data_IF_417112916578
#
_entry.id   IF_417112916578
#
_cell.length_a   1.000
_cell.length_b   1.000
_cell.length_c   1.000
_cell.angle_alpha   90.00
_cell.angle_beta   90.00
_cell.angle_gamma   90.00
#
_symmetry.space_group_name_H-M   'P 1'
#
loop_
_entity.id
_entity.type
_entity.pdbx_description
1 polymer ?
#
# COMPACT_ATOMS: atom_id res chain seq x y z
N UNK A 1 48.87 22.79 56.02
CA UNK A 1 47.68 22.00 55.64
C UNK A 1 46.58 22.78 55.10
N UNK A 2 46.85 22.96 54.00
CA UNK A 2 45.81 23.26 52.94
C UNK A 2 45.33 22.29 51.53
N UNK A 3 46.14 21.21 51.47
CA UNK A 3 46.44 20.39 50.22
C UNK A 3 46.36 18.79 50.58
N UNK A 4 45.39 18.55 51.84
CA UNK A 4 44.64 17.41 51.93
C UNK A 4 43.04 17.42 52.22
N UNK A 5 42.72 18.30 51.49
CA UNK A 5 41.32 17.93 51.11
C UNK A 5 40.55 17.83 49.48
N UNK A 6 41.43 17.84 48.41
CA UNK A 6 41.23 17.71 47.02
C UNK A 6 41.39 15.92 47.00
N UNK A 7 41.59 15.10 47.81
CA UNK A 7 42.13 14.02 46.96
C UNK A 7 40.77 12.95 48.05
N UNK A 8 39.78 13.43 48.40
CA UNK A 8 38.18 12.96 48.83
C UNK A 8 37.16 13.25 48.44
N UNK A 9 37.41 14.35 47.15
CA UNK A 9 36.20 15.27 46.26
C UNK A 9 36.18 14.16 44.84
N UNK A 10 37.36 12.86 44.53
CA UNK A 10 37.64 12.51 43.64
C UNK A 10 36.49 10.87 43.56
N UNK A 11 36.33 10.35 44.75
CA UNK A 11 35.75 8.70 45.12
C UNK A 11 34.18 9.27 45.18
N UNK A 12 33.46 10.62 45.23
CA UNK A 12 32.05 10.25 45.72
C UNK A 12 30.85 10.82 44.51
N UNK A 13 31.31 10.19 43.24
CA UNK A 13 30.19 10.42 41.95
C UNK A 13 30.01 9.16 41.56
N UNK A 14 30.51 7.79 42.00
CA UNK A 14 30.15 6.77 41.50
C UNK A 14 28.83 6.10 42.28
N UNK A 15 27.81 6.87 42.71
CA UNK A 15 26.51 6.54 42.67
C UNK A 15 25.47 7.28 42.84
N UNK A 16 24.98 7.47 41.03
CA UNK A 16 23.22 7.64 40.92
C UNK A 16 23.02 6.81 39.15
N UNK A 17 21.96 5.37 39.96
CA UNK A 17 21.68 5.03 39.10
C UNK A 17 20.40 5.97 38.76
N UNK A 18 20.22 5.96 37.37
CA UNK A 18 19.16 6.17 36.65
C UNK A 18 18.82 6.31 35.57
N UNK A 19 18.90 5.18 34.78
CA UNK A 19 18.57 5.62 33.21
C UNK A 19 17.13 5.71 32.87
N UNK A 20 17.06 7.16 32.34
CA UNK A 20 15.79 7.85 31.27
C UNK A 20 15.98 7.94 30.02
N UNK A 21 15.59 6.85 29.16
CA UNK A 21 15.50 6.54 28.10
C UNK A 21 14.47 7.39 27.75
N UNK A 22 14.43 8.95 27.67
CA UNK A 22 13.71 9.92 27.51
C UNK A 22 13.44 9.39 25.61
N UNK A 23 12.40 7.80 25.55
CA UNK A 23 12.14 7.89 23.85
C UNK A 23 10.43 9.00 23.61
N UNK A 24 10.93 10.05 23.02
CA UNK A 24 9.49 10.47 22.29
C UNK A 24 9.06 9.99 21.60
N UNK A 25 7.63 8.94 22.18
CA UNK A 25 6.60 8.16 21.52
C UNK A 25 6.10 9.32 20.61
N UNK A 26 6.84 9.37 19.30
CA UNK A 26 6.60 10.31 17.82
C UNK A 26 4.93 9.97 17.68
N UNK A 27 4.00 10.36 19.03
CA UNK A 27 2.57 10.48 18.46
C UNK A 27 2.14 10.80 16.76
N UNK A 28 1.63 9.57 16.27
CA UNK A 28 1.48 9.34 15.13
C UNK A 28 0.41 10.65 14.87
N UNK A 29 0.26 11.34 14.14
CA UNK A 29 -0.81 12.38 13.78
C UNK A 29 -1.43 11.66 12.64
N UNK A 30 -2.64 10.85 12.88
CA UNK A 30 -3.68 9.99 12.42
C UNK A 30 -3.94 11.47 11.40
N UNK A 31 -3.45 11.81 9.96
CA UNK A 31 -3.59 12.63 9.05
C UNK A 31 -5.19 12.48 8.98
N UNK A 32 -6.12 13.72 9.50
CA UNK A 32 -7.36 13.64 9.43
C UNK A 32 -7.38 13.23 7.74
N UNK A 33 -8.75 12.51 7.77
CA UNK A 33 -9.30 12.88 6.06
C UNK A 33 -9.11 14.33 5.40
N UNK A 34 -8.58 14.26 4.90
CA UNK A 34 -8.58 15.50 4.00
C UNK A 34 -9.98 15.27 3.41
N UNK A 35 -10.88 15.68 3.58
CA UNK A 35 -12.19 17.00 3.22
C UNK A 35 -12.42 15.89 1.58
N UNK A 36 -13.58 15.14 1.74
CA UNK A 36 -13.24 14.66 0.31
C UNK A 36 -13.85 16.17 -0.44
N UNK A 37 -13.05 16.42 -0.76
CA UNK A 37 -12.92 17.43 -2.36
C UNK A 37 -13.73 16.88 -3.15
N UNK A 38 -14.89 17.02 -3.78
CA UNK A 38 -15.07 15.59 -4.76
C UNK A 38 -13.81 16.36 -5.72
N UNK A 39 -13.65 14.97 -6.29
CA UNK A 39 -12.37 15.12 -7.18
C UNK A 39 -13.45 15.41 -8.06
N UNK A 40 -13.41 16.45 -8.52
CA UNK A 40 -13.71 16.60 -9.98
C UNK A 40 -12.48 16.25 -11.07
N UNK A 41 -11.90 14.95 -10.71
CA UNK A 41 -11.73 14.02 -11.88
C UNK A 41 -12.10 14.84 -13.25
N UNK A 42 -10.84 15.14 -13.97
CA UNK A 42 -11.34 15.59 -15.60
C UNK A 42 -12.15 14.16 -16.43
N UNK A 43 -12.55 14.52 -16.70
CA UNK A 43 -13.58 13.28 -17.64
C UNK A 43 -13.04 12.70 -18.91
N UNK A 44 -11.09 12.26 -18.51
CA UNK A 44 -10.74 11.86 -19.70
C UNK A 44 -11.12 9.98 -19.12
N UNK A 45 -12.28 9.70 -18.89
CA UNK A 45 -12.50 8.21 -18.65
C UNK A 45 -12.67 7.30 -19.84
N UNK A 46 -11.50 7.06 -20.28
CA UNK A 46 -11.58 5.83 -20.82
C UNK A 46 -11.99 4.56 -19.70
N UNK A 47 -13.35 4.50 -20.11
CA UNK A 47 -14.29 3.85 -19.44
C UNK A 47 -13.73 2.29 -18.79
N UNK A 48 -14.07 2.24 -17.48
CA UNK A 48 -13.03 0.97 -16.76
C UNK A 48 -14.10 -0.68 -17.57
N UNK A 49 -13.34 -1.68 -17.43
CA UNK A 49 -14.36 -2.38 -17.65
C UNK A 49 -15.38 -3.14 -17.05
N UNK A 50 -16.47 -3.42 -17.58
CA UNK A 50 -17.66 -4.08 -16.41
C UNK A 50 -16.96 -5.07 -15.83
N UNK A 51 -17.23 -5.29 -14.45
CA UNK A 51 -16.43 -6.90 -13.91
C UNK A 51 -17.66 -7.70 -14.06
N UNK A 52 -18.93 -7.18 -14.36
CA UNK A 52 -20.41 -7.71 -13.96
C UNK A 52 -20.11 -9.90 -15.18
N UNK A 53 -20.58 -10.23 -14.18
CA UNK A 53 -20.13 -11.81 -14.94
C UNK A 53 -18.87 -12.39 -15.09
N UNK A 54 -17.59 -11.92 -14.94
CA UNK A 54 -16.45 -12.09 -15.46
C UNK A 54 -15.64 -12.95 -14.15
N UNK A 55 -15.29 -13.38 -14.86
CA UNK A 55 -14.30 -14.06 -14.12
C UNK A 55 -12.59 -13.68 -13.89
N UNK A 56 -11.65 -13.08 -12.78
CA UNK A 56 -10.42 -12.94 -12.89
C UNK A 56 -9.51 -13.80 -12.09
N UNK A 57 -8.23 -14.22 -12.69
CA UNK A 57 -7.80 -15.11 -11.97
C UNK A 57 -6.29 -15.09 -12.20
N UNK A 58 -5.22 -15.47 -10.91
CA UNK A 58 -3.84 -15.08 -10.37
C UNK A 58 -3.19 -15.19 -11.61
N UNK A 59 -2.13 -14.68 -12.62
CA UNK A 59 -1.34 -14.67 -12.95
C UNK A 59 0.21 -15.16 -12.27
N UNK A 60 0.72 -16.07 -12.63
CA UNK A 60 2.05 -16.37 -12.08
C UNK A 60 2.85 -15.62 -12.93
N UNK A 61 2.71 -14.82 -13.47
CA UNK A 61 4.12 -13.91 -14.16
C UNK A 61 4.02 -12.39 -13.25
N UNK A 62 2.82 -12.32 -12.43
CA UNK A 62 2.31 -10.67 -12.11
C UNK A 62 2.57 -10.93 -10.48
N UNK A 63 3.29 -10.14 -10.13
CA UNK A 63 3.15 -9.89 -8.71
C UNK A 63 2.21 -9.31 -8.19
N UNK A 64 2.00 -9.42 -6.79
CA UNK A 64 0.61 -8.30 -6.08
C UNK A 64 2.01 -7.28 -5.53
N UNK A 65 1.23 -6.06 -5.55
CA UNK A 65 1.67 -4.73 -4.83
C UNK A 65 2.00 -4.35 -3.68
N UNK A 66 2.83 -4.25 -2.54
CA UNK A 66 2.61 -3.92 -1.17
C UNK A 66 2.64 -2.41 -0.92
N UNK A 67 2.17 -1.94 0.19
CA UNK A 67 1.71 -0.30 0.45
C UNK A 67 2.55 -0.23 2.11
N UNK A 68 2.54 0.66 2.31
CA UNK A 68 3.19 1.03 3.91
C UNK A 68 1.60 1.42 4.51
N UNK A 69 1.63 1.17 5.96
CA UNK A 69 0.86 1.85 6.61
C UNK A 69 0.11 3.21 5.88
N UNK A 70 -1.19 3.19 6.17
CA UNK A 70 -2.17 4.27 5.82
C UNK A 70 -1.38 5.10 4.36
N UNK A 71 -1.10 4.61 3.26
CA UNK A 71 -0.72 5.03 2.06
C UNK A 71 -0.78 4.58 1.38
N UNK A 72 -0.65 5.10 -0.01
CA UNK A 72 -1.05 5.09 -1.20
C UNK A 72 0.26 5.14 -2.37
N UNK A 73 1.60 5.72 -2.06
CA UNK A 73 2.57 5.64 -2.69
C UNK A 73 2.88 4.74 -2.62
N UNK A 74 3.07 4.77 -4.51
CA UNK A 74 3.77 3.25 -4.98
C UNK A 74 5.38 3.73 -4.59
N UNK A 75 6.25 3.13 -3.81
CA UNK A 75 7.42 2.66 -3.86
C UNK A 75 8.20 2.24 -5.09
N UNK A 76 9.42 2.19 -4.47
CA UNK A 76 10.60 1.63 -6.06
C UNK A 76 10.29 0.25 -5.96
N UNK A 77 10.07 -0.18 -4.88
CA UNK A 77 9.79 -2.01 -5.24
C UNK A 77 8.61 -2.25 -5.94
N UNK A 78 7.36 -1.56 -5.53
CA UNK A 78 6.04 -1.34 -6.36
C UNK A 78 6.05 -0.89 -7.86
N UNK A 79 6.97 0.03 -7.75
CA UNK A 79 7.23 0.25 -9.27
C UNK A 79 7.98 -0.65 -10.56
N UNK A 80 9.27 -1.42 -9.93
CA UNK A 80 9.19 -2.38 -10.29
C UNK A 80 8.77 -3.30 -10.87
N UNK A 81 7.86 -3.96 -9.78
CA UNK A 81 6.73 -4.81 -10.13
C UNK A 81 6.03 -4.51 -11.35
N UNK A 82 5.41 -2.91 -11.23
CA UNK A 82 4.40 -2.80 -11.97
C UNK A 82 5.50 -2.81 -13.52
N UNK A 83 6.69 -2.47 -13.39
CA UNK A 83 7.16 -2.04 -14.83
C UNK A 83 7.29 -3.43 -15.29
N UNK A 84 7.51 -4.41 -14.86
CA UNK A 84 7.57 -6.01 -15.54
C UNK A 84 6.40 -6.35 -15.67
N UNK A 85 5.24 -5.89 -14.99
CA UNK A 85 3.84 -5.90 -15.47
C UNK A 85 3.17 -5.48 -16.37
N UNK A 86 3.54 -4.08 -17.16
CA UNK A 86 3.26 -3.88 -17.78
C UNK A 86 4.29 -3.92 -18.96
N UNK A 87 5.16 -4.52 -19.30
CA UNK A 87 6.03 -5.11 -20.22
C UNK A 87 5.18 -6.38 -20.04
N UNK A 88 4.70 -6.91 -19.81
CA UNK A 88 4.35 -8.53 -19.56
C UNK A 88 2.75 -7.91 -20.28
N UNK A 89 2.08 -7.08 -20.03
CA UNK A 89 0.79 -6.63 -20.70
C UNK A 89 1.05 -6.38 -22.09
N UNK A 90 1.91 -5.90 -22.50
CA UNK A 90 1.95 -5.48 -23.78
C UNK A 90 2.19 -6.46 -25.04
N UNK A 91 2.96 -7.50 -24.31
CA UNK A 91 3.09 -8.85 -24.80
C UNK A 91 1.96 -9.12 -25.20
N UNK A 92 1.37 -9.51 -24.04
CA UNK A 92 -0.10 -10.31 -23.95
C UNK A 92 -1.40 -8.91 -24.18
N UNK A 93 -1.90 -8.79 -25.79
CA UNK A 93 -2.64 -7.83 -25.80
C UNK A 93 -3.90 -8.26 -24.88
N UNK A 94 -4.40 -9.29 -25.15
CA UNK A 94 -5.52 -10.17 -24.83
C UNK A 94 -6.23 -9.96 -23.83
N UNK A 95 -5.17 -9.81 -23.10
CA UNK A 95 -5.50 -10.02 -21.43
C UNK A 95 -5.96 -8.65 -20.80
N UNK A 96 -7.21 -8.70 -20.10
CA UNK A 96 -7.92 -7.41 -19.16
C UNK A 96 -7.23 -8.13 -17.95
N UNK A 97 -6.83 -6.52 -17.44
CA UNK A 97 -6.53 -7.10 -15.88
C UNK A 97 -7.77 -6.00 -15.09
N UNK A 98 -7.78 -6.82 -13.63
CA UNK A 98 -8.45 -6.27 -12.77
C UNK A 98 -7.62 -5.92 -11.69
N UNK A 99 -7.80 -5.24 -11.22
CA UNK A 99 -6.94 -4.24 -9.97
C UNK A 99 -7.69 -4.33 -8.70
N UNK A 100 -7.04 -5.16 -7.61
CA UNK A 100 -7.93 -5.12 -6.59
C UNK A 100 -7.09 -4.53 -5.38
N UNK A 101 -7.58 -3.55 -4.83
CA UNK A 101 -7.22 -2.85 -3.31
C UNK A 101 -7.48 -3.69 -1.97
N UNK A 102 -6.64 -3.90 -1.19
CA UNK A 102 -6.88 -4.46 -0.28
C UNK A 102 -5.82 -3.58 0.89
N UNK A 103 -6.64 -3.93 2.42
CA UNK A 103 -6.30 -3.23 3.47
C UNK A 103 -5.75 -3.73 4.64
N UNK A 104 -5.06 -3.83 5.65
CA UNK A 104 -5.33 -4.59 6.91
C UNK A 104 -6.58 -3.86 7.53
N UNK A 105 -6.82 -4.59 8.78
CA UNK A 105 -8.15 -4.48 9.55
C UNK A 105 -8.32 -3.36 10.73
N UNK A 106 -7.20 -2.40 10.54
CA UNK A 106 -7.04 -1.16 11.28
C UNK A 106 -7.44 -0.44 10.87
N UNK A 107 -8.84 0.15 11.62
CA UNK A 107 -9.64 1.75 10.92
C UNK A 107 -11.05 1.26 10.97
N UNK A 108 -11.70 2.09 9.91
CA UNK A 108 -13.45 1.13 9.98
C UNK A 108 -13.39 0.78 8.22
N UNK A 109 -14.61 0.22 7.93
CA UNK A 109 -14.88 -0.62 6.86
C UNK A 109 -14.63 0.39 5.72
N UNK A 110 -15.70 1.44 5.72
CA UNK A 110 -15.59 2.57 4.64
C UNK A 110 -14.44 3.39 4.64
N UNK A 111 -14.05 3.33 5.91
CA UNK A 111 -11.93 4.01 5.75
C UNK A 111 -11.27 3.34 4.64
N UNK A 112 -11.81 1.57 4.87
CA UNK A 112 -10.33 0.86 4.18
C UNK A 112 -11.07 0.47 3.17
N UNK A 113 -12.30 0.61 3.02
CA UNK A 113 -12.91 0.62 1.50
C UNK A 113 -12.21 1.57 0.48
N UNK A 114 -12.32 2.49 1.18
CA UNK A 114 -11.83 4.05 0.30
C UNK A 114 -10.29 4.52 0.33
N UNK A 115 -9.37 3.59 1.62
CA UNK A 115 -8.21 3.50 1.24
C UNK A 115 -7.79 2.37 0.09
N UNK A 116 -8.35 1.05 0.09
CA UNK A 116 -8.09 0.57 -0.58
C UNK A 116 -8.71 0.74 -2.12
N UNK A 117 -9.69 1.55 -2.59
CA UNK A 117 -9.86 2.10 -3.77
C UNK A 117 -8.65 3.08 -4.14
N UNK A 118 -8.06 4.01 -3.56
CA UNK A 118 -6.99 4.73 -3.94
C UNK A 118 -5.73 4.17 -4.49
N UNK A 119 -5.43 3.16 -3.28
CA UNK A 119 -4.71 1.91 -3.97
C UNK A 119 -4.73 0.96 -5.63
N UNK A 120 -5.77 0.98 -5.71
CA UNK A 120 -6.01 0.03 -6.87
C UNK A 120 -6.05 1.39 -8.13
N UNK A 121 -6.60 2.03 -8.12
CA UNK A 121 -6.83 3.43 -8.74
C UNK A 121 -4.95 3.86 -8.66
N UNK A 122 -4.35 4.06 -7.80
CA UNK A 122 -2.64 4.91 -7.89
C UNK A 122 -2.31 3.28 -8.68
N UNK A 123 -2.15 1.89 -8.86
CA UNK A 123 -1.93 1.53 -9.73
C UNK A 123 -2.16 1.20 -11.03
N UNK A 124 -3.57 1.59 -11.29
CA UNK A 124 -3.82 1.73 -12.62
C UNK A 124 -3.42 2.87 -13.25
N UNK A 125 -3.33 3.41 -13.10
CA UNK A 125 -2.89 5.43 -13.25
C UNK A 125 -0.87 5.07 -13.52
N UNK A 126 -0.21 4.42 -12.83
CA UNK A 126 1.08 4.01 -12.60
C UNK A 126 0.95 3.10 -14.29
N UNK A 127 0.27 1.88 -14.53
CA UNK A 127 0.22 1.28 -15.69
C UNK A 127 -0.32 1.64 -16.50
N UNK A 128 -1.19 2.69 -16.75
CA UNK A 128 -1.19 4.00 -17.79
C UNK A 128 -0.53 4.67 -18.23
N UNK A 129 -0.19 5.19 -17.37
CA UNK A 129 1.64 5.64 -17.60
C UNK A 129 2.35 5.25 -17.78
N UNK A 130 2.53 3.85 -18.13
CA UNK A 130 3.54 3.24 -18.74
C UNK A 130 3.16 2.50 -19.94
N UNK A 131 1.86 3.12 -20.52
CA UNK A 131 1.47 2.87 -21.59
C UNK A 131 0.61 1.90 -22.24
N UNK A 132 -0.27 1.45 -20.88
CA UNK A 132 -1.30 0.07 -20.82
C UNK A 132 -2.56 1.24 -21.05
N UNK A 133 -3.66 0.50 -22.11
CA UNK A 133 -4.57 1.27 -22.07
C UNK A 133 -5.73 1.16 -20.84
N UNK A 134 -6.29 2.57 -20.56
CA UNK A 134 -7.41 1.92 -19.56
C UNK A 134 -8.46 1.46 -19.51
N UNK A 135 -9.07 1.25 -20.68
CA UNK A 135 -10.12 0.04 -20.86
C UNK A 135 -9.86 -1.13 -20.94
N UNK A 136 -8.38 -1.61 -20.90
CA UNK A 136 -7.54 -2.68 -20.06
C UNK A 136 -7.63 -3.16 -18.79
N UNK A 137 -7.68 -2.10 -17.97
CA UNK A 137 -7.82 -1.83 -16.28
C UNK A 137 -9.05 -1.51 -15.80
N UNK A 138 -9.47 -2.71 -15.13
CA UNK A 138 -10.56 -2.71 -14.14
C UNK A 138 -10.05 -2.18 -12.63
N UNK A 139 -10.64 -1.85 -12.14
CA UNK A 139 -10.30 -1.60 -10.40
C UNK A 139 -11.67 -2.27 -9.61
N UNK A 140 -11.04 -2.59 -8.32
CA UNK A 140 -11.97 -2.66 -7.41
C UNK A 140 -11.54 -2.80 -6.04
N UNK A 141 -12.11 -2.30 -5.03
CA UNK A 141 -11.61 -2.22 -3.42
C UNK A 141 -12.65 -3.35 -2.71
N UNK A 142 -11.63 -4.08 -1.78
CA UNK A 142 -12.06 -5.02 -0.98
C UNK A 142 -12.00 -4.47 0.57
N UNK A 143 -10.86 -3.48 0.53
CA UNK A 143 -10.66 -2.81 1.73
C UNK A 143 -10.08 -4.26 2.77
N UNK A 144 -10.77 -4.12 4.05
CA UNK A 144 -10.33 -5.50 4.69
C UNK A 144 -11.02 -6.12 4.63
N UNK A 145 -11.88 -6.76 3.79
CA UNK A 145 -12.56 -7.82 3.72
C UNK A 145 -11.97 -9.52 3.56
N UNK A 146 -11.43 -8.99 2.73
CA UNK A 146 -10.40 -10.02 1.98
C UNK A 146 -9.15 -10.30 2.63
N UNK A 147 -8.79 -10.92 4.01
CA UNK A 147 -7.30 -10.66 4.03
C UNK A 147 -6.93 -11.71 3.82
N UNK A 148 -5.61 -11.33 3.20
CA UNK A 148 -4.83 -12.73 2.84
C UNK A 148 -3.74 -13.60 3.86
N UNK A 149 -3.49 -12.54 5.22
CA UNK A 149 -3.05 -13.24 6.69
C UNK A 149 -4.35 -12.61 7.47
N UNK A 150 -5.37 -13.46 8.19
CA UNK A 150 -6.00 -13.15 9.01
C UNK A 150 -5.07 -13.00 10.81
N UNK A 151 -3.56 -12.83 10.81
CA UNK A 151 -2.97 -13.04 12.05
C UNK A 151 -2.95 -11.33 11.95
N UNK A 152 -3.22 -11.16 13.42
CA UNK A 152 -3.71 -9.61 14.35
C UNK A 152 -1.98 -9.17 14.60
N UNK A 153 -0.96 -9.26 13.43
CA UNK A 153 0.18 -9.03 13.50
C UNK A 153 0.56 -8.00 12.58
N UNK A 154 1.65 -7.40 12.79
CA UNK A 154 2.32 -6.01 11.67
C UNK A 154 2.66 -7.24 10.98
N UNK A 155 3.25 -8.31 10.70
CA UNK A 155 3.51 -9.40 9.72
C UNK A 155 2.69 -9.30 8.62
N UNK A 156 1.50 -10.16 9.40
CA UNK A 156 0.09 -10.38 8.53
C UNK A 156 -0.69 -9.14 7.88
N UNK A 157 -0.49 -7.84 8.78
CA UNK A 157 -1.01 -6.70 8.19
C UNK A 157 -0.03 -5.72 6.91
N UNK A 158 1.47 -6.29 6.99
CA UNK A 158 1.92 -5.47 5.97
C UNK A 158 1.96 -6.78 4.27
N UNK A 159 1.62 -7.82 4.71
CA UNK A 159 0.66 -8.71 3.52
C UNK A 159 -0.66 -8.47 3.03
N UNK A 160 -1.62 -7.77 4.29
CA UNK A 160 -3.08 -7.63 3.27
C UNK A 160 -3.22 -5.96 2.51
N UNK A 161 -2.44 -4.74 3.18
CA UNK A 161 -1.73 -4.04 2.69
C UNK A 161 -1.47 -4.11 1.07
N UNK A 162 -2.26 -4.44 0.26
CA UNK A 162 -1.45 -4.81 -1.48
C UNK A 162 -2.33 -4.50 -2.27
N UNK A 163 -2.52 -4.22 -3.41
CA UNK A 163 -2.78 -4.54 -4.72
C UNK A 163 -2.42 -5.55 -5.37
N UNK A 164 -3.99 -6.61 -5.34
CA UNK A 164 -3.60 -8.06 -6.16
C UNK A 164 -3.72 -7.60 -7.70
N UNK A 165 -2.99 -8.10 -8.40
CA UNK A 165 -3.14 -8.35 -9.99
C UNK A 165 -3.54 -9.05 -10.40
N UNK A 166 -5.01 -9.20 -11.00
CA UNK A 166 -5.83 -10.71 -11.76
C UNK A 166 -5.89 -10.41 -13.15
N UNK A 167 -5.90 -11.14 -13.92
CA UNK A 167 -6.07 -11.60 -15.41
C UNK A 167 -7.44 -11.94 -15.79
N UNK A 168 -7.97 -11.87 -16.88
CA UNK A 168 -8.82 -12.52 -17.71
C UNK A 168 -8.69 -12.39 -19.00
N UNK A 169 -8.15 -13.68 -20.02
CA UNK A 169 -8.30 -13.37 -21.43
C UNK A 169 -9.76 -13.22 -21.90
N UNK A 170 -9.74 -11.90 -23.08
CA UNK A 170 -10.48 -11.90 -24.12
C UNK A 170 -10.73 -13.30 -25.02
N UNK A 171 -11.74 -13.80 -25.08
CA UNK A 171 -12.03 -15.11 -25.99
C UNK A 171 -11.90 -14.30 -27.39
N UNK A 172 -10.79 -14.60 -28.08
CA UNK A 172 -11.05 -14.14 -29.45
C UNK A 172 -12.20 -14.20 -29.76
N UNK A 173 -12.97 -13.52 -30.77
CA UNK A 173 -13.89 -13.69 -31.58
C UNK A 173 -14.04 -14.78 -32.37
N UNK A 174 -14.61 -15.77 -32.82
CA UNK A 174 -14.42 -16.65 -33.39
C UNK A 174 -14.32 -16.45 -34.78
#
# INVERSE_FOLDING_TARGET
>A
MRKLFYLNFLVGVILCSLIFITGCAKKQVIKPLQPMTPITEPETNLEEPSLRGKEYKKIPDIEAVHFDYDDTLLKAEARDILAKTAKWLKENPEVELLVEGHCDERGTTDYNMALGDRRAKAIRSYLMKLGIKGNRIATISYGEEKPLDSGHTEDAWAKNRRGELLGRIFPKDK
#
